data_IF_263875397884
#
_entry.id   IF_263875397884
#
_cell.length_a   1.000
_cell.length_b   1.000
_cell.length_c   1.000
_cell.angle_alpha   90.00
_cell.angle_beta   90.00
_cell.angle_gamma   90.00
#
_symmetry.space_group_name_H-M   'P 1'
#
loop_
_entity.id
_entity.type
_entity.pdbx_description
1 polymer ?
#
# COMPACT_ATOMS: atom_id res chain seq x y z
N UNK A 1 -1.38 2.74 -15.81
CA UNK A 1 -1.08 2.63 -14.15
C UNK A 1 -2.24 1.73 -13.93
N UNK A 2 -2.74 0.90 -13.28
CA UNK A 2 -3.60 0.25 -12.96
C UNK A 2 -4.06 -0.17 -11.73
N UNK A 3 -3.20 0.81 -10.69
CA UNK A 3 -3.62 0.19 -9.58
C UNK A 3 -4.70 0.87 -8.57
N UNK A 4 -5.98 0.75 -8.23
CA UNK A 4 -7.06 1.59 -7.40
C UNK A 4 -6.76 1.39 -5.67
N UNK A 5 -6.38 2.93 -4.86
CA UNK A 5 -6.25 2.76 -3.40
C UNK A 5 -7.99 2.98 -3.47
N UNK A 6 -8.75 2.21 -2.36
CA UNK A 6 -10.01 2.12 -1.59
C UNK A 6 -9.66 2.65 -0.08
N UNK A 7 -10.61 2.97 0.38
CA UNK A 7 -10.36 3.20 2.15
C UNK A 7 -11.93 1.85 2.58
N UNK A 8 -11.67 1.41 3.21
CA UNK A 8 -11.88 0.35 3.86
C UNK A 8 -12.31 0.72 5.30
N UNK A 9 -13.16 0.76 5.63
CA UNK A 9 -14.01 1.21 7.29
C UNK A 9 -14.14 0.04 8.08
N UNK A 10 -13.72 -0.25 8.87
CA UNK A 10 -13.89 -1.82 10.13
C UNK A 10 -14.78 -1.73 10.39
N UNK A 11 -16.09 -0.71 10.52
CA UNK A 11 -17.52 -1.00 10.59
C UNK A 11 -18.20 -1.22 9.41
N UNK A 12 -18.82 -2.37 9.32
CA UNK A 12 -19.66 -2.94 8.39
C UNK A 12 -19.42 -3.39 6.83
N UNK A 13 -19.56 -4.75 6.69
CA UNK A 13 -19.78 -5.19 5.25
C UNK A 13 -19.16 -4.66 4.09
N UNK A 14 -17.98 -3.80 3.73
CA UNK A 14 -17.59 -2.57 2.72
C UNK A 14 -17.12 -4.00 1.85
N UNK A 15 -17.21 -3.67 0.59
CA UNK A 15 -16.61 -3.88 -0.75
C UNK A 15 -15.35 -4.50 -0.33
N UNK A 16 -14.90 -6.32 -0.25
CA UNK A 16 -13.92 -7.11 -0.16
C UNK A 16 -13.49 -7.04 -2.12
N UNK A 17 -12.69 -6.26 -2.52
CA UNK A 17 -12.21 -6.45 -3.71
C UNK A 17 -11.24 -8.00 -3.58
N UNK A 18 -12.12 -8.65 -5.15
CA UNK A 18 -12.06 -9.75 -5.25
C UNK A 18 -10.59 -10.11 -5.84
N UNK A 19 -9.52 -10.52 -4.59
CA UNK A 19 -8.51 -10.82 -5.48
C UNK A 19 -8.14 -11.87 -5.56
N UNK A 20 -7.53 -12.04 -6.72
CA UNK A 20 -7.12 -13.23 -7.61
C UNK A 20 -5.42 -13.21 -7.88
N UNK A 21 -5.69 -14.35 -8.82
CA UNK A 21 -3.86 -14.79 -9.36
C UNK A 21 -3.98 -15.08 -10.88
N UNK A 22 -5.26 -14.87 -11.74
CA UNK A 22 -5.08 -14.93 -12.86
C UNK A 22 -5.03 -13.43 -13.79
N UNK A 23 -4.81 -13.80 -14.75
CA UNK A 23 -4.13 -12.61 -15.41
C UNK A 23 -5.25 -11.66 -15.73
N UNK A 24 -5.60 -10.29 -15.00
CA UNK A 24 -6.40 -9.56 -15.40
C UNK A 24 -7.52 -9.49 -14.06
N UNK A 25 -7.09 -10.13 -13.11
CA UNK A 25 -7.52 -10.14 -11.95
C UNK A 25 -6.66 -9.16 -10.98
N UNK A 26 -7.28 -8.48 -9.79
CA UNK A 26 -6.90 -7.44 -9.09
C UNK A 26 -5.55 -8.21 -7.93
N UNK A 27 -4.28 -7.64 -7.54
CA UNK A 27 -4.09 -8.44 -6.82
C UNK A 27 -3.74 -7.66 -5.77
N UNK A 28 -3.36 -7.83 -4.31
CA UNK A 28 -3.28 -7.10 -3.72
C UNK A 28 -2.06 -6.69 -3.20
N UNK A 29 -1.28 -5.81 -3.31
CA UNK A 29 0.14 -5.56 -3.24
C UNK A 29 0.54 -5.07 -1.64
N UNK A 30 -0.06 -5.52 -0.87
CA UNK A 30 0.02 -5.37 0.61
C UNK A 30 0.76 -6.44 0.81
N UNK A 31 -0.10 -7.79 0.39
CA UNK A 31 0.83 -8.72 0.85
C UNK A 31 2.03 -9.29 1.03
N UNK A 32 3.00 -8.76 0.28
CA UNK A 32 3.96 -8.32 0.29
C UNK A 32 5.07 -8.14 1.29
N UNK A 33 4.19 -7.34 2.37
CA UNK A 33 4.66 -6.86 3.72
C UNK A 33 4.20 -7.98 4.63
N UNK A 34 3.15 -8.42 4.54
CA UNK A 34 2.78 -9.57 5.50
C UNK A 34 1.57 -9.43 5.89
N UNK A 35 0.95 -11.16 5.97
CA UNK A 35 -0.40 -11.02 6.22
C UNK A 35 -1.44 -9.91 6.97
N UNK A 36 -2.40 -9.30 6.57
CA UNK A 36 -2.94 -8.37 7.27
C UNK A 36 -2.68 -6.67 7.76
N UNK A 37 -1.46 -6.39 6.71
CA UNK A 37 -1.40 -5.48 6.41
C UNK A 37 -1.77 -4.56 5.84
N UNK A 38 -2.27 -3.41 6.79
CA UNK A 38 -3.23 -2.44 6.11
C UNK A 38 -2.32 -0.96 5.65
N UNK A 39 -3.22 -0.04 4.91
CA UNK A 39 -2.38 1.40 5.18
C UNK A 39 -3.19 2.31 6.32
N UNK A 40 -2.13 2.78 7.06
CA UNK A 40 -2.69 3.49 8.14
C UNK A 40 -2.23 5.21 7.59
N UNK A 41 -2.03 5.93 6.58
CA UNK A 41 -2.18 6.75 6.03
C UNK A 41 -1.58 6.90 4.79
N UNK A 42 -2.55 7.66 4.12
CA UNK A 42 -2.27 8.44 2.91
C UNK A 42 -2.17 9.40 2.05
N UNK A 43 -1.13 9.60 1.93
CA UNK A 43 -0.45 11.40 1.26
C UNK A 43 -0.72 11.65 -0.57
N UNK A 44 -1.60 12.39 -0.85
CA UNK A 44 -2.04 12.37 -2.73
C UNK A 44 -0.71 13.66 -2.76
N UNK A 45 0.16 14.16 -3.26
CA UNK A 45 0.83 14.82 -3.75
C UNK A 45 1.02 14.76 -5.32
N UNK A 46 -0.28 14.93 -5.95
CA UNK A 46 -1.11 15.23 -6.79
C UNK A 46 -1.30 13.67 -7.97
N UNK A 47 -0.94 14.25 -9.31
CA UNK A 47 -1.54 12.71 -10.31
C UNK A 47 -0.43 11.95 -9.80
N UNK A 48 -0.05 10.61 -10.22
CA UNK A 48 0.60 9.78 -10.64
C UNK A 48 2.10 10.20 -8.74
N UNK A 49 1.81 10.83 -8.10
CA UNK A 49 2.71 11.62 -6.77
C UNK A 49 1.62 10.77 -5.38
N UNK A 50 1.83 9.62 -5.14
CA UNK A 50 1.56 9.41 -3.78
C UNK A 50 2.76 9.01 -2.99
N UNK A 51 2.41 8.91 -1.52
CA UNK A 51 3.02 7.98 -0.10
C UNK A 51 2.07 7.53 0.44
N UNK A 52 2.37 6.11 0.96
CA UNK A 52 1.31 5.72 1.72
C UNK A 52 2.37 5.34 3.00
N UNK A 53 1.69 4.99 4.41
CA UNK A 53 2.17 4.20 5.47
C UNK A 53 1.21 3.12 5.54
N UNK A 54 1.93 2.14 5.58
CA UNK A 54 1.60 0.70 5.99
C UNK A 54 1.78 -0.01 7.37
N UNK A 55 1.05 -0.36 8.01
CA UNK A 55 1.64 -1.19 9.07
C UNK A 55 1.24 -2.54 9.02
N UNK A 56 2.51 -2.99 9.07
CA UNK A 56 2.50 -4.77 9.21
C UNK A 56 2.19 -5.13 10.57
N UNK A 57 1.38 -5.87 10.43
CA UNK A 57 1.41 -6.59 12.37
C UNK A 57 2.28 -8.00 12.16
N UNK A 58 2.26 -8.20 11.30
CA UNK A 58 3.29 -9.45 10.90
C UNK A 58 4.91 -9.37 11.54
N UNK A 59 5.33 -8.42 11.17
CA UNK A 59 7.04 -7.65 11.60
C UNK A 59 6.46 -6.46 12.99
N UNK A 60 5.63 -6.16 13.21
CA UNK A 60 4.77 -5.26 14.22
C UNK A 60 5.76 -3.74 13.44
N UNK A 61 6.03 -3.77 12.12
CA UNK A 61 7.04 -2.23 11.68
C UNK A 61 6.01 -1.83 10.96
N UNK A 62 6.22 -0.43 10.67
CA UNK A 62 5.90 0.87 9.75
C UNK A 62 6.37 0.59 8.48
N UNK A 63 6.13 0.56 7.65
CA UNK A 63 6.78 1.02 6.33
C UNK A 63 5.97 2.15 5.81
N UNK A 64 7.03 2.83 4.62
CA UNK A 64 6.58 4.37 4.08
C UNK A 64 7.11 3.79 2.36
N UNK A 65 5.64 3.82 1.70
CA UNK A 65 6.09 3.81 0.24
C UNK A 65 5.62 4.81 -0.23
N UNK A 66 6.76 5.51 -1.25
CA UNK A 66 6.27 6.69 -1.88
C UNK A 66 6.61 6.24 -3.45
N UNK A 67 5.03 6.38 -3.86
CA UNK A 67 5.39 5.73 -5.86
C UNK A 67 5.27 7.30 -6.00
N UNK A 68 6.05 7.78 -6.48
CA UNK A 68 6.54 8.72 -7.78
C UNK A 68 7.25 8.60 -8.59
N UNK A 69 6.42 8.77 -10.18
CA UNK A 69 7.60 8.71 -11.23
C UNK A 69 8.75 8.53 -11.14
N UNK A 70 10.16 8.37 -11.97
CA UNK A 70 11.61 8.92 -11.66
C UNK A 70 12.09 9.06 -10.41
N UNK A 71 11.48 8.67 -9.44
CA UNK A 71 12.30 8.64 -8.10
C UNK A 71 12.38 7.22 -7.41
N UNK A 72 13.24 6.55 -7.28
CA UNK A 72 13.75 5.50 -6.71
C UNK A 72 14.14 5.39 -5.22
N UNK A 73 13.45 5.66 -4.41
CA UNK A 73 13.70 5.57 -2.89
C UNK A 73 14.57 4.56 -2.41
N UNK A 74 15.80 4.59 -2.16
CA UNK A 74 16.74 3.42 -1.65
C UNK A 74 16.86 3.64 -0.04
N UNK A 75 16.10 2.98 0.58
CA UNK A 75 15.79 2.16 1.86
C UNK A 75 16.83 2.58 2.75
N UNK A 76 18.20 2.55 2.42
CA UNK A 76 19.43 2.62 3.34
C UNK A 76 19.50 3.95 3.99
N UNK A 77 19.20 4.86 3.71
CA UNK A 77 19.23 6.37 4.50
C UNK A 77 18.98 6.47 6.00
N UNK A 78 19.48 5.27 6.99
CA UNK A 78 20.27 5.57 8.13
C UNK A 78 20.21 6.79 8.64
N UNK A 79 19.90 8.26 9.09
CA UNK A 79 20.27 9.39 9.53
C UNK A 79 20.84 9.21 10.60
N UNK A 80 22.05 9.32 11.00
CA UNK A 80 23.14 9.13 12.25
C UNK A 80 23.13 10.13 13.15
#
# INVERSE_FOLDING_TARGET
MDSIIYLSSIDKQQYQVPTGWCLGEMTDELREYGPRSYITKFFSGGPENYAYRLYSPSTEQYHHVIKVPGITLLSDAKQK
#
